data_IF_840836689800
#
_entry.id   IF_840836689800
#
_cell.length_a   1.000
_cell.length_b   1.000
_cell.length_c   1.000
_cell.angle_alpha   90.00
_cell.angle_beta   90.00
_cell.angle_gamma   90.00
#
_symmetry.space_group_name_H-M   'P 1'
#
loop_
_entity.id
_entity.type
_entity.pdbx_description
1 polymer ?
#
# COMPACT_ATOMS: atom_id res chain seq x y z
N UNK A 1 -54.05 -6.10 -32.71
CA UNK A 1 -54.88 -5.56 -31.46
C UNK A 1 -54.77 -6.06 -30.50
N UNK A 2 -54.53 -5.46 -29.25
CA UNK A 2 -54.70 -4.50 -28.55
C UNK A 2 -55.48 -3.98 -27.77
N UNK A 3 -54.73 -3.33 -25.98
CA UNK A 3 -54.85 -3.23 -25.10
C UNK A 3 -54.03 -2.62 -24.34
N UNK A 4 -54.55 -1.45 -24.24
CA UNK A 4 -53.50 -0.21 -23.59
C UNK A 4 -53.67 0.32 -22.46
N UNK A 5 -52.54 1.07 -22.46
CA UNK A 5 -52.28 2.40 -21.41
C UNK A 5 -53.13 2.29 -19.49
N UNK A 6 -51.97 2.28 -19.04
CA UNK A 6 -52.54 3.06 -17.43
C UNK A 6 -51.78 4.23 -17.28
N UNK A 7 -52.59 5.51 -17.01
CA UNK A 7 -52.19 6.89 -16.68
C UNK A 7 -52.89 7.05 -15.90
N UNK A 8 -52.23 8.02 -14.91
CA UNK A 8 -53.09 8.23 -13.56
C UNK A 8 -52.15 9.45 -12.51
N UNK A 9 -51.96 10.71 -12.81
CA UNK A 9 -51.28 11.49 -11.82
C UNK A 9 -52.12 12.39 -10.82
N UNK A 10 -52.12 12.95 -9.20
CA UNK A 10 -52.13 13.49 -8.67
C UNK A 10 -51.59 13.70 -7.54
N UNK A 11 -50.95 15.56 -6.99
CA UNK A 11 -50.53 15.55 -6.29
C UNK A 11 -51.12 16.29 -4.65
N UNK A 12 -50.79 16.12 -3.67
CA UNK A 12 -51.17 17.04 -2.70
C UNK A 12 -50.42 16.98 -1.23
N UNK A 13 -50.04 18.19 -0.68
CA UNK A 13 -49.32 18.39 0.54
C UNK A 13 -50.79 18.55 1.77
N UNK A 14 -50.19 18.04 3.25
CA UNK A 14 -50.03 18.75 4.64
C UNK A 14 -49.60 17.88 5.25
N UNK A 15 -48.67 18.56 6.46
CA UNK A 15 -48.71 19.38 7.22
C UNK A 15 -48.79 20.30 8.57
N UNK A 16 -48.09 20.68 9.19
CA UNK A 16 -48.13 20.89 10.48
C UNK A 16 -47.80 19.97 11.93
N UNK A 17 -47.06 20.40 13.20
CA UNK A 17 -46.65 21.41 13.42
C UNK A 17 -46.70 20.85 14.74
N UNK A 18 -45.74 21.27 16.05
CA UNK A 18 -45.70 22.08 17.23
C UNK A 18 -43.98 22.09 18.34
N UNK A 19 -44.67 22.92 18.98
CA UNK A 19 -43.40 24.12 19.27
C UNK A 19 -42.81 23.72 20.57
N UNK A 20 -41.49 24.24 21.09
CA UNK A 20 -40.68 24.95 22.34
C UNK A 20 -41.42 23.98 23.58
N UNK A 21 -40.13 23.94 24.55
CA UNK A 21 -39.94 24.72 25.50
C UNK A 21 -38.48 24.83 25.88
N UNK A 22 -37.86 25.67 26.67
CA UNK A 22 -36.58 25.50 27.21
C UNK A 22 -37.00 25.60 28.82
N UNK A 23 -36.11 25.19 29.57
CA UNK A 23 -36.07 25.50 31.10
C UNK A 23 -34.49 24.88 31.72
N UNK A 24 -33.87 25.48 32.69
CA UNK A 24 -32.54 26.03 32.72
C UNK A 24 -32.00 25.27 33.92
N UNK A 25 -30.75 24.84 33.99
CA UNK A 25 -29.42 24.95 35.25
C UNK A 25 -29.68 23.57 36.80
N UNK A 26 -28.96 22.90 37.27
CA UNK A 26 -28.37 23.22 38.41
C UNK A 26 -26.64 22.31 37.88
N UNK A 27 -25.73 23.19 38.56
CA UNK A 27 -24.22 23.00 38.30
C UNK A 27 -24.61 21.45 40.39
N UNK A 28 -23.54 20.72 40.00
CA UNK A 28 -22.49 20.42 41.29
C UNK A 28 -21.40 19.48 40.56
N UNK A 29 -20.28 19.97 41.67
CA UNK A 29 -18.87 19.76 40.77
C UNK A 29 -18.25 18.53 41.67
N UNK A 30 -17.49 18.47 40.83
CA UNK A 30 -15.98 17.79 40.38
C UNK A 30 -15.66 16.21 41.58
N UNK A 31 -14.99 15.37 41.21
CA UNK A 31 -13.91 14.17 41.69
C UNK A 31 -13.01 14.26 40.96
N UNK A 32 -11.53 14.58 41.36
CA UNK A 32 -10.54 13.88 40.49
C UNK A 32 -10.73 12.56 41.19
N UNK A 33 -10.35 11.42 40.29
CA UNK A 33 -9.90 10.32 40.52
C UNK A 33 -8.74 10.01 39.18
N UNK A 34 -7.37 9.99 39.93
CA UNK A 34 -6.47 9.63 39.67
C UNK A 34 -6.24 8.36 39.42
N UNK A 35 -6.32 7.77 38.54
CA UNK A 35 -6.06 5.76 38.65
C UNK A 35 -4.98 5.35 37.86
N UNK A 36 -4.11 4.77 38.12
CA UNK A 36 -2.47 4.37 38.19
C UNK A 36 -2.86 3.48 36.77
N UNK A 37 -2.45 3.76 35.63
CA UNK A 37 -2.36 2.81 34.41
C UNK A 37 -1.61 1.51 34.85
N UNK A 38 -2.12 0.52 35.03
CA UNK A 38 -1.57 -0.89 35.65
C UNK A 38 -1.08 -1.61 34.37
N UNK A 39 -0.03 -2.11 34.22
CA UNK A 39 0.48 -2.78 32.59
C UNK A 39 -0.08 -4.19 32.69
N UNK A 40 -0.99 -4.41 31.93
CA UNK A 40 -1.73 -5.85 31.68
C UNK A 40 -0.40 -6.34 30.75
N UNK A 41 -0.13 -7.44 31.07
CA UNK A 41 0.71 -8.22 30.52
C UNK A 41 0.06 -9.13 30.29
N UNK A 42 -0.51 -9.06 28.71
CA UNK A 42 -0.99 -10.20 27.91
C UNK A 42 0.01 -11.45 27.48
N UNK A 43 -0.22 -12.91 27.95
CA UNK A 43 0.98 -13.74 27.56
C UNK A 43 1.19 -14.05 26.32
N UNK A 44 2.14 -14.40 25.97
CA UNK A 44 3.24 -14.79 24.79
C UNK A 44 2.17 -15.67 24.04
N UNK A 45 1.81 -16.16 22.92
CA UNK A 45 1.11 -17.24 22.15
C UNK A 45 1.95 -17.46 21.34
N UNK A 46 2.27 -17.95 20.78
CA UNK A 46 3.29 -18.48 19.66
C UNK A 46 2.66 -18.86 18.33
N UNK A 47 3.49 -17.81 17.02
CA UNK A 47 2.22 -18.49 15.87
C UNK A 47 1.83 -16.98 14.97
N UNK A 48 1.51 -16.10 15.47
CA UNK A 48 0.29 -15.28 14.27
C UNK A 48 1.77 -14.03 14.50
N UNK A 49 1.47 -13.69 12.94
CA UNK A 49 2.69 -12.32 12.49
C UNK A 49 1.77 -11.48 13.19
N UNK A 50 2.68 -10.17 13.95
CA UNK A 50 2.37 -9.48 14.89
C UNK A 50 2.52 -8.36 13.74
N UNK A 51 0.97 -8.04 13.65
CA UNK A 51 0.56 -6.35 13.04
C UNK A 51 0.98 -5.33 14.26
N UNK A 52 1.99 -4.26 13.54
CA UNK A 52 2.51 -3.10 14.24
C UNK A 52 1.29 -2.61 15.17
N UNK A 53 1.74 -2.68 16.47
CA UNK A 53 1.19 -2.30 17.60
C UNK A 53 1.55 -0.74 17.61
N UNK A 54 0.46 0.00 18.17
CA UNK A 54 1.14 1.66 18.12
C UNK A 54 2.28 1.83 19.02
N UNK A 55 2.79 0.99 19.38
CA UNK A 55 3.64 0.90 20.81
C UNK A 55 5.28 0.53 19.76
N UNK A 56 5.00 0.29 18.59
CA UNK A 56 6.28 0.34 17.99
C UNK A 56 6.83 2.08 17.21
N UNK A 57 6.61 3.12 18.45
CA UNK A 57 6.73 4.71 17.57
C UNK A 57 8.97 4.94 18.34
N UNK A 58 9.39 3.93 19.24
CA UNK A 58 10.29 3.94 19.56
C UNK A 58 11.56 3.36 18.57
N UNK A 59 11.35 2.79 17.29
CA UNK A 59 12.46 2.27 16.40
C UNK A 59 12.32 3.15 15.25
N UNK A 60 13.39 3.01 14.66
CA UNK A 60 13.40 3.65 13.25
C UNK A 60 13.04 2.80 12.09
N UNK A 61 12.10 2.92 11.85
CA UNK A 61 11.53 2.65 10.25
C UNK A 61 12.36 2.77 9.06
N UNK A 62 11.68 2.00 8.54
CA UNK A 62 12.39 1.98 6.67
C UNK A 62 11.61 1.90 6.45
N UNK A 63 11.52 2.20 4.82
CA UNK A 63 10.55 2.24 3.95
C UNK A 63 11.40 2.39 2.35
N UNK A 64 10.78 0.95 1.75
CA UNK A 64 11.25 0.93 0.39
C UNK A 64 10.10 2.12 -0.91
N UNK A 65 10.59 2.43 -1.83
CA UNK A 65 9.88 3.30 -3.28
C UNK A 65 10.39 2.44 -3.98
N UNK A 66 9.82 1.45 -4.87
CA UNK A 66 10.67 0.70 -6.18
C UNK A 66 9.70 1.29 -7.13
N UNK A 67 10.38 2.41 -8.18
CA UNK A 67 10.53 3.19 -9.04
C UNK A 67 10.48 2.83 -10.63
N UNK A 68 10.03 3.76 -11.60
CA UNK A 68 9.87 3.19 -12.65
C UNK A 68 9.45 1.46 -13.15
N UNK A 69 8.68 0.84 -11.96
CA UNK A 69 8.24 -0.52 -12.07
C UNK A 69 7.81 -0.38 -13.37
N UNK A 70 8.08 -1.94 -14.13
CA UNK A 70 7.51 -2.15 -15.39
C UNK A 70 6.04 -3.46 -15.13
N UNK A 71 5.14 -2.87 -15.08
CA UNK A 71 3.98 -3.15 -14.92
C UNK A 71 2.50 -2.38 -15.88
N UNK A 72 2.65 -2.93 -16.92
CA UNK A 72 1.56 -2.40 -17.58
C UNK A 72 0.39 -3.74 -18.01
N UNK A 73 -0.57 -3.33 -18.08
CA UNK A 73 -1.87 -4.46 -18.35
C UNK A 73 -2.11 -4.07 -19.86
N UNK A 74 -2.37 -5.13 -20.80
CA UNK A 74 -2.38 -4.92 -21.56
C UNK A 74 -3.92 -6.73 -22.05
N UNK A 75 -4.47 -6.08 -23.35
CA UNK A 75 -4.97 -7.41 -23.40
C UNK A 75 -4.82 -7.78 -24.71
N UNK A 76 -4.08 -9.28 -24.19
CA UNK A 76 -3.27 -9.98 -25.08
C UNK A 76 -4.12 -11.56 -25.50
N UNK A 77 -5.02 -10.79 -26.90
CA UNK A 77 -6.19 -12.41 -27.55
C UNK A 77 -7.09 -11.69 -26.47
N UNK A 78 -7.73 -12.90 -26.26
CA UNK A 78 -9.33 -12.95 -25.36
C UNK A 78 -8.78 -12.15 -23.94
N UNK A 79 -7.87 -12.17 -23.35
CA UNK A 79 -7.51 -12.46 -21.84
C UNK A 79 -6.55 -10.84 -21.27
N UNK A 80 -6.62 -10.29 -20.34
CA UNK A 80 -6.34 -9.48 -19.48
C UNK A 80 -4.97 -10.10 -18.76
N UNK A 81 -3.30 -9.89 -19.12
CA UNK A 81 -2.54 -9.89 -18.54
C UNK A 81 -1.57 -8.73 -18.82
N UNK A 82 -0.42 -9.11 -17.48
CA UNK A 82 0.78 -8.22 -17.64
C UNK A 82 1.85 -8.31 -18.66
N UNK A 83 2.61 -7.45 -19.36
CA UNK A 83 2.96 -7.32 -19.85
C UNK A 83 4.84 -8.12 -19.58
N UNK A 84 4.73 -8.69 -20.65
CA UNK A 84 6.28 -9.96 -20.01
C UNK A 84 7.18 -9.70 -21.22
N UNK A 85 8.67 -9.49 -21.29
CA UNK A 85 9.42 -9.34 -22.45
C UNK A 85 9.38 -11.11 -22.90
N UNK A 86 9.32 -12.15 -22.25
CA UNK A 86 8.78 -13.13 -22.96
C UNK A 86 7.78 -13.97 -23.72
N UNK A 87 6.69 -14.30 -23.07
CA UNK A 87 5.51 -14.71 -23.37
C UNK A 87 4.79 -13.85 -24.11
N UNK A 88 5.29 -12.31 -23.93
CA UNK A 88 4.28 -11.17 -25.01
C UNK A 88 5.52 -10.86 -25.56
N UNK A 89 6.62 -10.60 -26.35
CA UNK A 89 7.42 -10.44 -27.68
C UNK A 89 6.63 -9.92 -28.26
N UNK A 90 6.42 -10.86 -29.12
CA UNK A 90 5.72 -10.89 -30.38
C UNK A 90 4.20 -9.80 -30.54
N UNK A 91 3.40 -9.53 -29.43
CA UNK A 91 3.02 -8.68 -29.22
C UNK A 91 3.21 -7.49 -28.76
N UNK A 92 3.87 -7.13 -28.08
CA UNK A 92 4.85 -5.84 -28.18
C UNK A 92 5.78 -5.28 -29.25
N UNK A 93 6.10 -6.27 -29.79
CA UNK A 93 6.64 -5.79 -31.24
C UNK A 93 5.62 -5.47 -32.57
N UNK A 94 4.58 -5.99 -32.07
CA UNK A 94 3.23 -5.12 -33.30
C UNK A 94 3.01 -3.99 -32.74
N UNK A 95 3.00 -3.77 -31.46
CA UNK A 95 2.63 -2.58 -30.59
C UNK A 95 3.66 -1.15 -31.22
N UNK A 96 4.88 -1.36 -31.53
CA UNK A 96 5.75 -0.88 -31.44
C UNK A 96 6.68 -0.44 -30.32
N UNK A 97 6.89 -1.74 -29.45
CA UNK A 97 7.19 -1.58 -28.14
C UNK A 97 8.45 -2.48 -28.36
N UNK A 98 9.23 -2.02 -27.17
CA UNK A 98 10.72 -2.89 -27.06
C UNK A 98 10.00 -3.93 -26.04
N UNK A 99 10.54 -5.15 -26.41
CA UNK A 99 10.46 -6.06 -25.31
C UNK A 99 10.97 -6.17 -24.20
N UNK A 100 12.35 -5.74 -24.46
CA UNK A 100 13.34 -5.36 -23.20
C UNK A 100 12.52 -4.53 -21.87
N UNK A 101 11.92 -3.89 -22.07
CA UNK A 101 11.34 -3.09 -21.27
C UNK A 101 10.41 -3.49 -20.12
N UNK A 102 10.13 -4.32 -20.34
CA UNK A 102 8.77 -5.10 -20.18
C UNK A 102 9.36 -6.22 -18.68
N UNK A 103 9.88 -5.71 -18.22
CA UNK A 103 10.39 -6.66 -17.27
C UNK A 103 9.84 -6.85 -15.42
N UNK A 104 8.49 -7.26 -15.76
CA UNK A 104 8.00 -7.01 -14.61
C UNK A 104 7.89 -8.65 -12.82
N UNK A 105 8.96 -8.93 -13.59
CA UNK A 105 10.28 -10.11 -13.27
C UNK A 105 10.83 -9.72 -11.85
N UNK A 106 11.30 -8.42 -12.00
CA UNK A 106 12.33 -7.86 -11.27
C UNK A 106 11.63 -6.97 -10.08
N UNK A 107 10.05 -6.35 -10.47
CA UNK A 107 9.24 -5.99 -9.17
C UNK A 107 8.69 -6.96 -8.37
N UNK A 108 8.73 -7.70 -9.44
CA UNK A 108 8.02 -9.44 -8.73
C UNK A 108 9.50 -9.72 -7.38
N UNK A 109 10.34 -10.03 -7.90
CA UNK A 109 11.91 -10.09 -7.23
C UNK A 109 11.60 -9.75 -6.32
N UNK A 110 12.21 -7.87 -6.30
CA UNK A 110 12.77 -7.04 -5.26
C UNK A 110 11.37 -7.27 -4.30
N UNK A 111 9.53 -7.18 -4.62
CA UNK A 111 9.04 -7.62 -3.72
C UNK A 111 9.16 -8.93 -2.73
N UNK A 112 9.57 -9.31 -2.99
CA UNK A 112 9.80 -10.73 -2.24
C UNK A 112 10.75 -10.62 -1.63
N UNK A 113 12.02 -9.82 -1.99
CA UNK A 113 12.93 -9.91 -1.08
C UNK A 113 13.16 -8.85 -0.04
N UNK A 114 12.46 -8.22 -0.20
CA UNK A 114 12.29 -7.00 0.73
C UNK A 114 11.21 -7.33 1.72
N UNK A 115 10.48 -8.30 1.31
CA UNK A 115 9.22 -8.80 2.43
C UNK A 115 9.25 -10.04 2.77
N UNK A 116 10.20 -11.03 2.28
CA UNK A 116 10.79 -11.99 3.27
C UNK A 116 12.19 -11.96 4.15
N UNK A 117 12.70 -10.43 3.72
CA UNK A 117 13.73 -10.36 4.83
C UNK A 117 13.72 -9.91 6.02
N UNK A 118 14.80 -10.39 7.09
CA UNK A 118 14.81 -10.07 8.17
C UNK A 118 14.18 -8.71 8.53
N UNK A 119 15.06 -7.74 8.52
CA UNK A 119 14.46 -6.80 8.43
C UNK A 119 13.03 -6.15 8.56
N UNK A 120 11.83 -7.08 7.73
CA UNK A 120 10.72 -7.08 7.52
C UNK A 120 10.23 -7.62 8.59
N UNK A 121 10.34 -9.24 9.31
CA UNK A 121 10.62 -10.21 10.00
C UNK A 121 10.66 -9.43 11.45
N UNK A 122 11.34 -8.58 11.72
CA UNK A 122 11.52 -8.09 13.30
C UNK A 122 10.75 -6.63 13.09
N UNK A 123 9.53 -6.38 12.27
CA UNK A 123 8.80 -5.20 12.43
C UNK A 123 9.44 -3.95 11.99
N UNK A 124 10.46 -3.35 11.63
CA UNK A 124 11.23 -2.33 11.30
C UNK A 124 10.93 -1.51 9.95
N UNK A 125 9.85 -2.88 8.70
CA UNK A 125 9.78 -2.10 7.42
C UNK A 125 8.35 -1.67 8.05
N UNK A 126 8.42 -0.38 7.42
CA UNK A 126 6.93 0.55 7.55
C UNK A 126 6.06 0.25 6.31
N UNK A 127 6.47 0.16 5.26
CA UNK A 127 5.95 -0.11 4.52
C UNK A 127 6.42 0.04 2.50
N UNK A 128 6.46 -0.88 1.80
CA UNK A 128 6.68 -0.79 0.36
C UNK A 128 5.96 -0.05 -0.26
N UNK A 129 6.80 1.52 -1.11
CA UNK A 129 5.66 1.74 -2.18
C UNK A 129 6.44 1.32 -3.80
N UNK A 130 5.40 0.75 -4.21
CA UNK A 130 6.03 0.90 -5.99
C UNK A 130 5.03 2.14 -6.95
N UNK A 131 5.71 2.52 -7.61
CA UNK A 131 5.22 3.22 -8.88
C UNK A 131 5.63 3.15 -10.10
N UNK A 132 4.68 2.48 -11.29
CA UNK A 132 5.15 2.16 -12.17
C UNK A 132 5.15 2.95 -13.49
N UNK A 133 5.69 2.47 -14.54
CA UNK A 133 6.01 3.59 -15.41
C UNK A 133 4.98 4.38 -16.08
N UNK A 134 3.83 4.05 -15.59
CA UNK A 134 2.79 4.51 -16.49
C UNK A 134 2.44 5.77 -14.96
N UNK A 135 2.91 5.84 -13.85
CA UNK A 135 2.43 6.71 -12.81
C UNK A 135 1.67 6.41 -11.90
N UNK A 136 1.23 5.03 -12.01
CA UNK A 136 0.58 4.48 -11.03
C UNK A 136 1.41 4.10 -9.60
N UNK A 137 0.90 4.91 -8.87
CA UNK A 137 1.54 4.62 -7.60
C UNK A 137 0.67 3.34 -6.54
N UNK A 138 0.92 2.21 -5.92
CA UNK A 138 0.45 1.71 -4.91
C UNK A 138 1.51 1.30 -3.39
N UNK A 139 0.71 1.28 -2.50
CA UNK A 139 1.23 0.91 -0.95
C UNK A 139 0.93 -0.94 -1.24
N UNK A 140 2.05 -1.26 -0.74
CA UNK A 140 2.10 -2.79 -0.09
C UNK A 140 2.47 -2.75 1.47
N UNK A 141 1.56 -3.49 2.09
CA UNK A 141 2.02 -3.57 3.57
C UNK A 141 2.92 -4.36 4.20
N UNK A 142 3.38 -4.68 5.04
CA UNK A 142 4.38 -5.37 5.53
C UNK A 142 4.24 -6.15 6.09
N UNK A 143 3.25 -6.81 6.02
CA UNK A 143 2.20 -8.52 6.32
C UNK A 143 1.60 -8.80 5.23
N UNK A 144 1.87 -8.63 3.90
CA UNK A 144 1.27 -8.81 2.40
C UNK A 144 1.90 -10.11 2.61
N UNK A 145 1.11 -11.29 2.26
CA UNK A 145 1.77 -12.65 1.57
C UNK A 145 1.33 -13.10 -0.18
N UNK A 146 2.85 -12.36 -0.37
CA UNK A 146 2.81 -12.22 -2.18
C UNK A 146 2.94 -13.36 -2.28
N UNK A 147 2.24 -13.98 -3.61
CA UNK A 147 2.06 -15.60 -3.83
C UNK A 147 3.97 -15.81 -4.72
N UNK A 148 3.71 -17.06 -4.61
CA UNK A 148 5.52 -17.26 -4.80
C UNK A 148 6.20 -18.13 -6.03
N UNK A 149 4.55 -17.69 -7.12
CA UNK A 149 4.73 -17.74 -8.59
C UNK A 149 4.35 -16.49 -9.52
N UNK A 150 5.45 -16.22 -9.82
CA UNK A 150 5.29 -14.95 -10.87
C UNK A 150 3.91 -15.13 -11.15
N UNK A 151 3.03 -16.28 -12.17
CA UNK A 151 2.13 -16.21 -12.62
C UNK A 151 0.86 -15.99 -11.71
N UNK A 152 1.33 -16.18 -10.45
CA UNK A 152 0.04 -16.39 -9.39
C UNK A 152 -0.09 -14.40 -9.31
N UNK A 153 0.88 -13.89 -8.97
CA UNK A 153 1.10 -13.08 -8.69
C UNK A 153 0.67 -11.58 -9.81
N UNK A 154 0.52 -12.38 -10.90
CA UNK A 154 0.42 -11.56 -11.70
C UNK A 154 -1.18 -11.35 -12.19
N UNK A 155 -1.58 -12.27 -11.49
CA UNK A 155 -3.10 -12.58 -12.39
C UNK A 155 -3.85 -12.00 -11.07
N UNK A 156 -3.65 -12.08 -9.54
CA UNK A 156 -3.93 -11.75 -8.50
C UNK A 156 -4.25 -10.48 -8.40
N UNK A 157 -2.81 -9.20 -9.26
CA UNK A 157 -2.50 -8.28 -9.04
C UNK A 157 -3.65 -7.35 -9.86
N UNK A 158 -3.94 -8.40 -11.03
CA UNK A 158 -4.77 -7.80 -12.67
C UNK A 158 -6.12 -7.64 -12.13
N UNK A 159 -6.85 -9.24 -11.36
CA UNK A 159 -8.23 -9.30 -10.90
C UNK A 159 -8.71 -8.55 -9.61
N UNK A 160 -7.94 -7.90 -8.88
CA UNK A 160 -8.54 -7.74 -7.94
C UNK A 160 -8.08 -5.94 -7.73
N UNK A 161 -6.93 -5.72 -8.57
CA UNK A 161 -6.35 -4.96 -7.98
C UNK A 161 -5.59 -4.21 -6.67
N UNK A 162 -6.26 -5.13 -5.55
CA UNK A 162 -5.75 -5.49 -4.50
C UNK A 162 -6.15 -6.49 -3.84
N UNK A 163 -5.11 -6.56 -3.10
CA UNK A 163 -4.68 -8.09 -2.50
C UNK A 163 -5.43 -7.76 -0.87
N UNK A 164 -6.43 -8.69 -0.60
CA UNK A 164 -7.33 -8.24 0.60
C UNK A 164 -5.91 -9.37 1.48
N UNK A 165 -6.70 -9.14 2.74
CA UNK A 165 -5.88 -10.17 4.12
C UNK A 165 -7.32 -11.62 3.95
N UNK A 166 -6.54 -12.93 3.90
CA UNK A 166 -7.78 -13.56 4.33
C UNK A 166 -8.29 -13.77 5.35
N UNK A 167 -9.85 -13.22 5.56
CA UNK A 167 -10.56 -13.26 6.86
C UNK A 167 -10.80 -11.86 7.77
N UNK A 168 -10.17 -10.63 7.02
CA UNK A 168 -10.31 -9.39 7.12
C UNK A 168 -10.44 -8.67 5.92
N UNK A 169 -11.21 -7.55 6.15
CA UNK A 169 -11.99 -6.73 4.99
C UNK A 169 -10.37 -5.31 4.51
N UNK A 170 -9.05 -6.08 5.35
CA UNK A 170 -8.09 -5.27 4.65
C UNK A 170 -7.37 -5.24 3.83
N UNK A 171 -7.06 -4.21 2.62
CA UNK A 171 -6.42 -4.21 1.62
C UNK A 171 -5.11 -4.01 2.33
N UNK A 172 -4.53 -5.01 1.55
CA UNK A 172 -2.72 -5.36 1.91
C UNK A 172 -2.22 -4.61 0.35
N UNK A 173 -2.86 -4.52 -0.77
CA UNK A 173 -2.30 -3.50 -1.89
C UNK A 173 -3.26 -2.71 -1.67
N UNK A 174 -2.96 -1.43 -2.37
CA UNK A 174 -3.65 0.04 -2.28
C UNK A 174 -3.07 0.43 -3.14
N UNK A 175 -3.61 1.20 -4.02
CA UNK A 175 -3.80 2.27 -5.36
C UNK A 175 -3.93 3.54 -4.53
N UNK A 176 -2.66 4.38 -4.66
CA UNK A 176 -2.75 5.50 -3.93
C UNK A 176 -2.62 6.48 -4.31
N UNK A 177 -3.15 8.03 -4.59
CA UNK A 177 -2.53 9.29 -5.45
C UNK A 177 -1.45 9.34 -5.11
N UNK A 178 -0.45 10.14 -6.49
CA UNK A 178 0.51 10.68 -6.28
C UNK A 178 0.63 12.45 -5.70
N UNK A 179 1.80 12.72 -5.01
CA UNK A 179 3.05 11.97 -5.20
C UNK A 179 3.44 10.85 -3.47
N UNK A 180 4.32 10.15 -4.28
CA UNK A 180 4.64 9.03 -3.12
C UNK A 180 5.24 9.78 -1.55
N UNK A 181 5.78 11.11 -1.71
CA UNK A 181 6.48 12.20 -0.59
C UNK A 181 5.12 12.07 0.61
N UNK A 182 3.72 12.47 0.08
CA UNK A 182 3.01 12.97 1.11
C UNK A 182 2.29 11.88 1.99
N UNK A 183 3.09 10.45 1.79
CA UNK A 183 3.17 9.41 2.72
C UNK A 183 4.45 8.80 3.21
N UNK A 184 5.30 9.58 2.96
CA UNK A 184 6.62 9.10 4.02
C UNK A 184 6.26 9.81 5.14
N UNK A 185 6.93 10.13 6.06
CA UNK A 185 7.05 10.43 7.61
C UNK A 185 8.20 12.02 7.54
N UNK A 186 7.91 12.61 7.80
CA UNK A 186 8.60 14.55 8.13
C UNK A 186 10.03 14.03 8.53
N UNK A 187 10.05 13.38 9.35
CA UNK A 187 11.80 12.62 9.68
C UNK A 187 12.26 11.62 8.87
N UNK A 188 12.00 11.86 7.28
CA UNK A 188 12.59 10.93 6.99
C UNK A 188 14.08 11.49 5.93
N UNK A 189 14.86 10.55 5.43
CA UNK A 189 16.32 10.65 5.30
C UNK A 189 15.85 9.59 3.46
N UNK A 190 16.28 10.51 2.78
CA UNK A 190 15.80 9.79 1.36
C UNK A 190 17.24 9.34 0.61
N UNK A 191 17.21 8.21 0.34
CA UNK A 191 18.18 7.74 0.07
C UNK A 191 17.86 6.71 -1.49
N UNK A 192 18.39 7.28 -2.82
CA UNK A 192 18.97 7.32 -4.02
C UNK A 192 19.30 6.40 -4.31
N UNK A 193 19.47 4.96 -4.47
CA UNK A 193 20.77 4.16 -5.54
C UNK A 193 20.79 4.77 -7.00
N UNK A 194 22.07 4.56 -7.18
CA UNK A 194 22.20 4.75 -8.67
C UNK A 194 23.60 4.01 -8.78
N UNK A 195 24.01 3.22 -10.29
CA UNK A 195 25.10 3.24 -10.90
C UNK A 195 26.20 4.35 -11.05
N UNK A 196 25.65 5.35 -11.18
CA UNK A 196 26.22 6.53 -11.74
C UNK A 196 26.53 7.04 -10.60
N UNK A 197 26.80 6.94 -9.18
CA UNK A 197 27.04 7.58 -8.48
C UNK A 197 28.86 7.87 -8.26
N UNK A 198 29.12 8.84 -8.09
CA UNK A 198 30.41 8.80 -8.05
C UNK A 198 31.07 8.32 -6.47
N UNK A 199 29.75 8.88 -4.97
CA UNK A 199 29.89 8.68 -3.94
C UNK A 199 29.36 7.16 -3.50
N UNK A 200 30.34 6.20 -3.56
CA UNK A 200 30.41 4.98 -3.33
C UNK A 200 30.38 4.86 -1.32
N UNK A 201 29.28 4.10 -0.93
CA UNK A 201 28.63 4.48 0.35
C UNK A 201 28.48 2.86 1.02
N UNK A 202 29.75 2.54 1.95
CA UNK A 202 29.58 1.09 3.05
C UNK A 202 27.92 1.23 3.62
N UNK A 203 26.97 0.57 3.24
CA UNK A 203 25.93 0.49 4.06
C UNK A 203 25.47 0.80 5.28
N UNK A 204 26.34 -0.64 6.15
CA UNK A 204 26.59 -0.56 7.66
C UNK A 204 26.89 0.62 8.25
N UNK A 205 28.06 1.00 7.61
CA UNK A 205 28.53 2.31 8.27
C UNK A 205 27.13 3.58 8.16
N UNK A 206 26.68 3.97 6.66
CA UNK A 206 26.18 4.78 6.43
C UNK A 206 24.77 4.83 7.33
N UNK A 207 24.21 3.68 7.95
CA UNK A 207 23.12 3.22 8.42
C UNK A 207 23.38 3.76 10.18
N UNK A 208 24.68 2.95 10.45
CA UNK A 208 25.18 2.82 11.59
C UNK A 208 25.64 4.90 12.02
N UNK A 209 25.64 5.44 11.05
CA UNK A 209 26.14 6.77 11.32
C UNK A 209 24.48 7.37 11.37
N UNK A 210 23.16 7.10 10.76
CA UNK A 210 21.76 7.81 10.82
C UNK A 210 21.30 7.83 12.27
N UNK A 211 21.15 8.82 12.73
CA UNK A 211 20.52 9.12 14.37
C UNK A 211 18.88 8.03 14.35
N UNK A 212 18.91 7.24 15.33
CA UNK A 212 17.62 6.20 15.42
C UNK A 212 16.35 6.90 15.67
N UNK A 213 16.66 7.89 16.06
CA UNK A 213 15.02 8.89 15.47
C UNK A 213 14.74 9.10 14.01
N UNK A 214 15.86 9.24 12.88
CA UNK A 214 15.41 9.25 11.31
C UNK A 214 14.95 7.94 10.83
N UNK A 215 13.65 8.17 9.95
CA UNK A 215 13.46 7.28 9.25
C UNK A 215 14.01 6.79 7.83
N UNK A 216 14.32 5.61 7.32
CA UNK A 216 15.53 5.49 6.10
C UNK A 216 14.52 5.53 4.95
N UNK A 217 14.21 5.73 3.69
CA UNK A 217 13.22 5.48 2.63
C UNK A 217 14.62 5.14 2.02
N UNK A 218 14.26 4.09 1.40
CA UNK A 218 15.67 3.88 0.03
C UNK A 218 14.38 3.69 -0.63
N UNK A 219 15.11 4.61 -2.35
CA UNK A 219 14.42 4.26 -3.22
C UNK A 219 15.36 3.69 -4.40
N UNK A 220 14.65 2.38 -5.03
CA UNK A 220 15.06 1.53 -6.11
C UNK A 220 14.77 1.67 -7.55
N UNK A 221 15.19 1.55 -8.26
CA UNK A 221 14.69 1.45 -9.88
C UNK A 221 14.57 -0.06 -10.05
N UNK A 222 13.19 0.01 -10.28
CA UNK A 222 12.87 -1.71 -10.34
C UNK A 222 12.32 -1.62 -11.89
N UNK A 223 13.04 -1.23 -12.75
CA UNK A 223 13.16 -1.49 -14.30
C UNK A 223 14.71 -2.20 -14.67
N UNK A 224 14.23 -2.48 -16.08
CA UNK A 224 15.59 -3.04 -16.64
C UNK A 224 16.42 -2.41 -16.93
N UNK A 225 16.38 -1.09 -17.61
CA UNK A 225 17.43 0.06 -18.12
C UNK A 225 16.73 1.37 -17.66
N UNK A 226 17.63 2.06 -16.85
CA UNK A 226 17.40 3.72 -17.09
C UNK A 226 17.94 4.41 -15.91
#
# INVERSE_FOLDING_TARGET
MGRPYGKGHKRKKTGERYDKEEDELEDKQVVEETTEEETEKFPELEGIPIAPSAQTLKKPGVIFVLEKASLEVAKVGKNYQILNSEEHANFLRRNNKNPADYRPDIVYQALLSILDSPLNKAGCLRAVYVKTDKGVLFEVKPYVRIPRTYKRFAVQLLQKLSIAAVGKREKLLRVIKNPVTQYLPLNSCKIGFSHSSDKLVEMEKYVAGVGGDTDLVFVVGAMSHG
#
